data_IF_429234212204
#
_entry.id   IF_429234212204
#
_cell.length_a   1.000
_cell.length_b   1.000
_cell.length_c   1.000
_cell.angle_alpha   90.00
_cell.angle_beta   90.00
_cell.angle_gamma   90.00
#
_symmetry.space_group_name_H-M   'P 1'
#
loop_
_entity.id
_entity.type
_entity.pdbx_description
1 polymer ?
#
# COMPACT_ATOMS: atom_id res chain seq x y z
N UNK A 1 -7.72 2.70 13.54
CA UNK A 1 -6.55 3.85 12.67
C UNK A 1 -5.74 2.47 12.33
N UNK A 2 -5.83 2.38 10.61
CA UNK A 2 -4.95 1.55 9.79
C UNK A 2 -3.84 3.07 9.07
N UNK A 3 -2.09 2.47 9.67
CA UNK A 3 -1.56 3.26 8.72
C UNK A 3 -0.63 2.89 7.63
N UNK A 4 -0.85 3.30 6.53
CA UNK A 4 0.02 2.96 5.51
C UNK A 4 0.95 4.08 5.10
N UNK A 5 2.55 2.98 5.14
CA UNK A 5 3.85 4.56 5.61
C UNK A 5 4.20 4.80 3.42
N UNK A 6 4.23 6.04 3.58
CA UNK A 6 4.88 6.50 2.37
C UNK A 6 6.28 5.92 2.09
N UNK A 7 6.99 6.60 1.38
CA UNK A 7 8.42 5.90 0.70
C UNK A 7 8.81 5.99 -0.74
N UNK A 8 7.52 6.73 -1.72
CA UNK A 8 7.62 6.49 -3.27
C UNK A 8 7.42 5.25 -3.93
N UNK A 9 6.88 4.34 -3.05
CA UNK A 9 6.82 2.87 -3.32
C UNK A 9 8.08 2.09 -3.29
N UNK A 10 9.03 3.23 -2.62
CA UNK A 10 10.60 2.00 -2.92
C UNK A 10 10.87 1.71 -1.50
N UNK A 11 10.62 2.76 -0.57
CA UNK A 11 11.62 2.80 0.63
C UNK A 11 10.81 2.83 1.83
N UNK A 12 11.21 2.89 2.86
CA UNK A 12 10.66 3.11 4.17
C UNK A 12 9.74 1.66 5.18
N UNK A 13 9.18 1.28 6.17
CA UNK A 13 8.21 0.43 6.74
C UNK A 13 7.45 1.21 7.54
N UNK A 14 6.16 0.06 7.91
CA UNK A 14 5.27 0.46 9.17
C UNK A 14 5.85 0.77 10.03
N UNK A 15 7.40 0.29 10.79
CA UNK A 15 8.17 1.06 11.73
C UNK A 15 8.83 2.26 11.79
N UNK A 16 8.83 2.82 10.60
CA UNK A 16 9.61 3.87 10.45
C UNK A 16 9.50 5.10 11.01
N UNK A 17 8.34 5.36 11.49
CA UNK A 17 7.73 6.64 12.52
C UNK A 17 7.79 6.25 14.39
N UNK A 18 8.19 5.17 14.13
CA UNK A 18 8.22 4.68 15.34
C UNK A 18 6.75 4.62 16.06
N UNK A 19 6.76 4.11 17.46
CA UNK A 19 5.39 3.72 18.71
C UNK A 19 5.35 5.39 19.08
N UNK A 20 6.21 5.85 19.91
CA UNK A 20 6.45 6.93 20.73
C UNK A 20 5.30 7.62 20.24
N UNK A 21 5.61 8.36 18.98
CA UNK A 21 4.47 9.51 18.49
C UNK A 21 3.44 9.30 18.86
N UNK A 22 3.16 7.73 17.93
CA UNK A 22 2.09 7.19 17.54
C UNK A 22 1.16 6.93 18.87
N UNK A 23 2.14 6.38 19.95
CA UNK A 23 1.14 6.44 21.46
C UNK A 23 1.16 7.42 21.71
N UNK A 24 1.68 8.82 21.87
CA UNK A 24 1.67 9.69 22.46
C UNK A 24 0.63 10.64 21.86
N UNK A 25 -0.01 11.11 20.58
CA UNK A 25 -0.60 11.24 19.75
C UNK A 25 -1.65 11.53 19.45
N UNK A 26 -1.97 9.64 19.19
CA UNK A 26 -3.02 8.79 19.03
C UNK A 26 -3.96 8.01 20.00
N UNK A 27 -3.12 6.63 20.26
CA UNK A 27 -3.49 6.11 21.00
C UNK A 27 -3.87 6.36 22.58
N UNK A 28 -3.70 7.66 23.19
CA UNK A 28 -4.30 8.49 24.18
C UNK A 28 -5.63 9.26 23.61
N UNK A 29 -6.30 8.77 22.74
CA UNK A 29 -7.52 9.54 22.25
C UNK A 29 -8.22 7.81 22.53
N UNK A 30 -8.12 6.98 22.56
CA UNK A 30 -8.84 5.83 22.83
C UNK A 30 -9.34 5.14 21.64
N UNK A 31 -8.11 4.98 20.54
CA UNK A 31 -8.32 4.45 19.28
C UNK A 31 -6.95 3.70 19.45
N UNK A 32 -7.39 2.68 18.70
CA UNK A 32 -5.94 1.10 18.39
C UNK A 32 -5.45 1.76 17.23
N UNK A 33 -4.10 1.75 17.09
CA UNK A 33 -3.08 1.82 15.94
C UNK A 33 -3.08 0.57 15.09
N UNK A 34 -3.34 0.53 13.99
CA UNK A 34 -2.13 -0.84 13.33
C UNK A 34 -1.20 -0.47 12.37
N UNK A 35 -0.18 -0.29 12.42
CA UNK A 35 1.00 -0.55 10.79
C UNK A 35 1.07 -1.51 10.47
N UNK A 36 0.91 -1.09 8.93
CA UNK A 36 1.22 -2.25 7.89
C UNK A 36 2.56 -2.47 7.26
N UNK A 37 3.56 -3.26 6.63
CA UNK A 37 4.15 -3.42 5.79
C UNK A 37 3.70 -4.03 4.49
N UNK A 38 4.07 -3.62 3.52
CA UNK A 38 3.74 -3.79 1.92
C UNK A 38 5.30 -4.01 0.70
N UNK A 39 4.70 -4.97 0.01
CA UNK A 39 6.03 -5.13 -0.81
C UNK A 39 6.66 -3.65 -1.43
N UNK A 40 7.67 -3.52 -1.54
CA UNK A 40 8.24 -2.28 -2.16
C UNK A 40 8.64 -2.15 -3.40
N UNK A 41 9.27 -1.28 -4.43
CA UNK A 41 9.87 -1.46 -5.40
C UNK A 41 9.76 -2.81 -6.31
N UNK A 42 10.42 -3.38 -7.04
CA UNK A 42 10.33 -4.07 -7.88
C UNK A 42 9.27 -5.01 -7.42
N UNK A 43 9.51 -5.77 -5.74
CA UNK A 43 9.14 -6.70 -5.13
C UNK A 43 7.08 -6.12 -4.99
N UNK A 44 7.13 -5.12 -5.13
CA UNK A 44 5.89 -4.56 -4.89
C UNK A 44 5.30 -4.16 -6.28
N UNK A 45 6.01 -3.86 -7.36
CA UNK A 45 5.10 -3.54 -8.20
C UNK A 45 6.15 -3.66 -9.72
N UNK A 46 6.39 -5.27 -9.89
CA UNK A 46 6.71 -5.45 -10.97
C UNK A 46 5.49 -5.88 -12.22
N UNK A 47 5.50 -5.55 -13.11
CA UNK A 47 4.81 -6.35 -14.04
C UNK A 47 5.56 -6.73 -15.38
N UNK A 48 4.48 -7.54 -16.42
CA UNK A 48 4.81 -7.98 -17.35
C UNK A 48 4.06 -7.29 -18.29
N UNK A 49 2.90 -6.73 -18.01
CA UNK A 49 1.50 -6.55 -18.74
C UNK A 49 0.78 -7.15 -18.76
N UNK A 50 1.21 -8.75 -18.41
CA UNK A 50 -0.16 -9.62 -18.29
C UNK A 50 -0.17 -10.41 -17.40
N UNK A 51 -1.19 -11.54 -17.32
CA UNK A 51 -1.28 -12.36 -16.76
C UNK A 51 -0.30 -12.74 -15.33
N UNK A 52 0.87 -12.69 -16.03
CA UNK A 52 1.91 -13.55 -15.63
C UNK A 52 2.61 -12.71 -14.27
N UNK A 53 2.75 -12.11 -14.21
CA UNK A 53 2.84 -10.64 -13.30
C UNK A 53 1.88 -9.11 -13.78
N UNK A 54 0.63 -9.43 -13.36
CA UNK A 54 -0.15 -7.92 -13.58
C UNK A 54 0.44 -6.78 -12.59
N UNK A 55 1.23 -6.52 -12.00
CA UNK A 55 1.82 -5.45 -10.85
C UNK A 55 0.53 -5.90 -9.40
N UNK A 56 0.92 -4.49 -9.37
CA UNK A 56 0.36 -3.75 -7.96
C UNK A 56 0.09 -4.55 -7.20
N UNK A 57 1.19 -5.59 -6.82
CA UNK A 57 1.63 -6.92 -5.10
C UNK A 57 1.27 -5.72 -4.16
N UNK A 58 1.80 -4.32 -4.11
CA UNK A 58 2.16 -3.61 -2.87
C UNK A 58 0.51 -3.39 -2.66
N UNK A 59 -0.47 -2.91 -3.27
CA UNK A 59 -1.69 -2.54 -3.12
C UNK A 59 -2.55 -4.05 -2.78
N UNK A 60 -2.35 -5.00 -3.10
CA UNK A 60 -2.83 -6.45 -3.14
C UNK A 60 -2.46 -6.62 -1.63
N UNK A 61 -0.89 -6.13 -0.98
CA UNK A 61 -0.85 -6.77 0.61
C UNK A 61 -1.33 -5.62 1.14
N UNK A 62 -1.56 -4.74 0.94
CA UNK A 62 -2.44 -3.62 1.60
C UNK A 62 -3.86 -4.21 2.12
N UNK A 63 -5.16 -4.36 0.77
CA UNK A 63 -5.89 -5.01 0.82
C UNK A 63 -5.94 -6.28 1.37
N UNK A 64 -5.03 -7.58 1.29
CA UNK A 64 -4.86 -8.30 2.51
C UNK A 64 -4.48 -7.73 3.87
N UNK A 65 -4.38 -7.36 4.00
CA UNK A 65 -3.44 -6.26 5.67
C UNK A 65 -4.88 -5.99 6.14
N UNK A 66 -5.70 -5.09 5.48
CA UNK A 66 -6.98 -4.89 5.65
C UNK A 66 -7.99 -5.67 5.71
N UNK A 67 -8.42 -7.16 5.10
CA UNK A 67 -8.96 -7.83 5.50
C UNK A 67 -8.53 -8.84 7.03
N UNK A 68 -7.19 -8.64 6.73
CA UNK A 68 -6.72 -9.39 8.42
C UNK A 68 -7.29 -8.21 9.69
N UNK A 69 -6.96 -7.45 9.36
CA UNK A 69 -7.55 -5.94 10.56
C UNK A 69 -8.85 -6.22 10.55
N UNK A 70 -9.95 -6.34 9.45
CA UNK A 70 -11.26 -6.42 9.54
C UNK A 70 -11.78 -7.66 10.34
N UNK A 71 -11.15 -8.81 9.75
CA UNK A 71 -11.08 -10.08 10.64
C UNK A 71 -11.20 -10.35 12.27
N UNK A 72 -9.56 -9.93 12.58
CA UNK A 72 -9.03 -10.32 13.68
C UNK A 72 -9.02 -8.93 14.59
N UNK A 73 -9.20 -7.27 14.30
CA UNK A 73 -9.27 -6.12 15.44
C UNK A 73 -9.73 -6.37 16.54
N UNK A 74 -11.48 -7.29 16.58
CA UNK A 74 -12.29 -7.17 17.82
C UNK A 74 -11.35 -7.96 18.98
N UNK A 75 -10.26 -9.04 18.36
CA UNK A 75 -9.81 -9.38 19.47
C UNK A 75 -8.74 -8.98 20.40
N UNK A 76 -8.49 -7.41 19.52
CA UNK A 76 -7.52 -6.37 20.40
C UNK A 76 -8.47 -5.60 20.87
N UNK A 77 -9.78 -5.43 21.00
CA UNK A 77 -10.44 -4.45 21.77
C UNK A 77 -10.89 -3.36 20.35
N UNK A 78 -10.57 -3.68 18.99
CA UNK A 78 -11.29 -2.91 18.20
C UNK A 78 -12.80 -2.80 17.38
N UNK A 79 -13.12 -1.99 16.86
CA UNK A 79 -14.46 -2.25 16.53
C UNK A 79 -13.84 -2.41 14.44
N UNK A 80 -14.26 -3.89 14.01
CA UNK A 80 -14.02 -4.19 12.71
C UNK A 80 -15.45 -3.01 11.81
N UNK A 81 -16.17 -2.42 12.15
CA UNK A 81 -16.92 -1.74 11.50
C UNK A 81 -16.81 0.04 11.21
N UNK A 82 -15.64 0.03 12.24
CA UNK A 82 -15.44 1.54 12.55
C UNK A 82 -13.90 1.50 12.29
N UNK A 83 -13.39 1.07 10.68
CA UNK A 83 -11.85 1.46 10.49
C UNK A 83 -11.52 2.98 10.34
N UNK A 84 -10.75 3.12 10.23
CA UNK A 84 -10.15 4.46 9.14
C UNK A 84 -8.63 4.04 8.92
N UNK A 85 -8.64 4.40 7.63
CA UNK A 85 -7.14 4.16 7.06
C UNK A 85 -6.46 5.56 6.86
N UNK A 86 -5.28 5.48 6.60
CA UNK A 86 -4.69 6.99 7.03
C UNK A 86 -3.68 6.68 5.96
N UNK A 87 -2.92 7.65 5.35
CA UNK A 87 -1.60 7.25 5.01
C UNK A 87 -0.58 8.88 4.43
N UNK A 88 0.54 8.84 4.20
CA UNK A 88 1.10 10.33 3.81
C UNK A 88 1.63 9.36 2.05
N UNK A 89 2.10 10.60 1.53
CA UNK A 89 2.45 10.66 0.15
C UNK A 89 1.95 9.35 -0.55
N UNK A 90 3.02 8.52 -0.48
CA UNK A 90 2.75 7.15 -1.45
C UNK A 90 1.89 6.44 -0.48
N UNK A 91 1.54 6.50 1.06
CA UNK A 91 1.24 6.13 1.68
C UNK A 91 -0.61 7.15 1.90
N UNK A 92 -0.61 7.85 1.37
CA UNK A 92 -1.71 8.80 1.23
C UNK A 92 -2.19 8.74 -0.19
N UNK A 93 -1.13 8.38 -1.55
CA UNK A 93 -2.08 7.85 -2.89
C UNK A 93 -2.39 6.20 -2.71
N UNK A 94 -1.63 5.69 -1.65
CA UNK A 94 -2.36 4.13 -1.31
C UNK A 94 -3.78 4.44 -0.54
N UNK A 95 -4.03 5.03 0.20
CA UNK A 95 -5.47 4.76 0.42
C UNK A 95 -6.53 5.76 0.17
N UNK A 96 -5.96 6.45 -0.77
CA UNK A 96 -6.92 6.76 -1.65
C UNK A 96 -7.14 5.87 -2.82
N UNK A 97 -6.14 5.10 -3.29
CA UNK A 97 -5.98 3.72 -4.48
C UNK A 97 -7.65 2.74 -3.83
N UNK A 98 -6.81 2.98 -3.10
CA UNK A 98 -7.95 1.41 -2.05
C UNK A 98 -9.51 2.15 -2.17
N UNK A 99 -10.02 3.30 -2.19
CA UNK A 99 -10.95 3.66 -1.98
C UNK A 99 -11.77 3.41 -3.51
N UNK A 100 -10.85 3.58 -4.39
CA UNK A 100 -11.87 3.04 -5.82
C UNK A 100 -11.50 1.73 -6.33
N UNK A 101 -10.62 0.85 -5.66
CA UNK A 101 -10.97 -0.67 -5.62
C UNK A 101 -11.47 -1.31 -5.19
N UNK A 102 -12.34 -2.17 -6.03
CA UNK A 102 -13.79 -2.79 -5.30
C UNK A 102 -13.50 -3.71 -4.50
N UNK A 103 -12.18 -4.53 -4.26
CA UNK A 103 -11.61 -5.33 -3.46
C UNK A 103 -11.55 -4.97 -2.37
N UNK A 104 -11.04 -3.45 -2.06
CA UNK A 104 -10.42 -2.99 -0.71
C UNK A 104 -11.94 -1.94 -0.56
N UNK A 105 -12.73 -1.13 -1.06
CA UNK A 105 -13.31 -0.16 -0.65
C UNK A 105 -14.14 -0.88 0.58
N UNK A 106 -14.66 -1.71 0.44
CA UNK A 106 -16.03 -2.22 1.67
C UNK A 106 -14.98 -2.62 2.86
N UNK A 107 -13.89 -2.82 3.15
CA UNK A 107 -13.18 -3.23 4.07
C UNK A 107 -12.71 -1.66 4.95
N UNK A 108 -13.20 -0.29 5.23
CA UNK A 108 -13.12 0.39 6.27
C UNK A 108 -14.19 1.39 5.71
N UNK A 109 -14.16 2.73 6.80
CA UNK A 109 -15.69 3.16 6.49
C UNK A 109 -14.89 4.76 6.52
N UNK A 110 -13.66 4.93 6.74
CA UNK A 110 -13.19 6.43 6.75
C UNK A 110 -11.65 6.66 6.05
N UNK A 111 -10.92 7.42 5.73
CA UNK A 111 -9.96 8.17 4.98
C UNK A 111 -9.41 9.12 5.43
N UNK A 112 -8.12 8.77 5.55
CA UNK A 112 -7.21 10.36 5.84
C UNK A 112 -5.77 10.28 4.67
N UNK A 113 -5.73 10.64 3.98
CA UNK A 113 -5.08 11.04 2.58
C UNK A 113 -3.82 12.03 3.05
N UNK A 114 -2.91 12.21 3.40
CA UNK A 114 -2.02 13.07 3.71
C UNK A 114 -0.83 13.23 3.00
N UNK A 115 -1.25 14.36 2.06
CA UNK A 115 0.23 14.75 0.90
C UNK A 115 0.25 13.93 -0.02
N UNK A 116 -1.05 12.98 -0.44
CA UNK A 116 -0.83 12.04 -1.56
C UNK A 116 -2.18 11.86 -2.54
N UNK A 117 -2.33 11.31 -3.47
CA UNK A 117 -3.76 11.24 -3.97
C UNK A 117 -3.26 10.08 -5.24
N UNK A 118 -4.24 9.67 -5.76
CA UNK A 118 -4.17 8.38 -6.92
C UNK A 118 -4.16 9.65 -8.03
N UNK A 119 -4.68 10.88 -8.09
CA UNK A 119 -4.29 11.98 -9.05
C UNK A 119 -3.06 12.47 -9.06
N UNK A 120 -2.01 12.37 -7.93
CA UNK A 120 -0.76 12.39 -8.34
C UNK A 120 0.55 12.05 -9.09
N UNK A 121 0.90 12.66 -10.32
CA UNK A 121 1.42 12.11 -11.01
C UNK A 121 2.89 10.90 -10.44
N UNK A 122 3.31 10.89 -9.46
CA UNK A 122 3.86 10.36 -8.94
C UNK A 122 3.42 8.89 -8.26
N UNK A 123 1.89 9.02 -8.46
CA UNK A 123 0.96 7.93 -8.03
C UNK A 123 0.58 6.42 -8.65
N UNK A 124 0.68 7.16 -10.07
CA UNK A 124 0.63 6.14 -11.08
C UNK A 124 1.51 5.82 -12.11
N UNK A 125 1.44 4.98 -13.08
CA UNK A 125 2.19 5.11 -14.46
C UNK A 125 1.54 3.83 -15.12
N UNK A 126 1.61 4.18 -16.58
CA UNK A 126 1.20 2.81 -17.37
C UNK A 126 1.59 1.95 -17.35
N UNK A 127 0.27 1.08 -17.76
CA UNK A 127 1.44 -1.13 -18.06
C UNK A 127 1.85 -0.91 -18.71
N UNK A 128 2.24 0.00 -19.58
CA UNK A 128 2.99 -0.36 -21.21
C UNK A 128 4.44 0.38 -20.18
N UNK A 129 4.67 1.53 -19.92
CA UNK A 129 5.47 1.57 -19.26
C UNK A 129 6.56 1.50 -17.94
N UNK A 130 5.82 0.56 -17.01
CA UNK A 130 5.62 -0.40 -16.22
C UNK A 130 6.33 -2.35 -16.72
N UNK A 131 5.66 -2.48 -17.67
CA UNK A 131 6.40 -3.23 -18.26
C UNK A 131 7.97 -2.68 -18.55
N UNK A 132 8.09 -1.55 -19.63
CA UNK A 132 9.51 -1.99 -20.22
C UNK A 132 10.36 -1.49 -18.90
N UNK A 133 9.97 -0.54 -17.95
CA UNK A 133 10.93 -0.44 -17.14
C UNK A 133 11.43 -1.63 -16.26
N UNK A 134 10.58 -2.81 -16.06
CA UNK A 134 10.60 -4.01 -15.63
C UNK A 134 11.44 -4.51 -16.28
N UNK A 135 11.47 -4.86 -17.82
CA UNK A 135 12.21 -5.80 -18.84
C UNK A 135 13.58 -5.12 -18.87
N UNK A 136 13.79 -3.72 -19.03
CA UNK A 136 14.72 -2.81 -19.26
C UNK A 136 15.84 -3.09 -17.79
N UNK A 137 15.03 -3.61 -16.78
CA UNK A 137 15.69 -3.49 -14.97
C UNK A 137 16.41 -5.28 -15.05
N UNK A 138 14.97 -6.32 -15.69
CA UNK A 138 16.01 -7.87 -15.81
C UNK A 138 16.83 -7.61 -16.99
N UNK A 139 16.54 -7.42 -17.91
CA UNK A 139 18.07 -7.46 -18.71
C UNK A 139 19.42 -6.70 -18.42
N UNK A 140 19.57 -5.74 -17.39
CA UNK A 140 20.32 -5.47 -16.66
C UNK A 140 20.72 -6.42 -15.75
N UNK A 141 19.95 -7.06 -15.02
CA UNK A 141 20.20 -8.61 -14.50
C UNK A 141 20.93 -10.03 -15.12
N UNK A 142 20.75 -8.98 -16.37
CA UNK A 142 21.10 -10.73 -17.05
C UNK A 142 20.19 -11.40 -17.99
N UNK A 143 18.95 -11.15 -17.84
CA UNK A 143 17.77 -12.01 -18.36
C UNK A 143 18.25 -11.34 -19.92
N UNK A 144 18.06 -12.48 -20.70
CA UNK A 144 17.57 -12.76 -21.91
C UNK A 144 16.64 -12.95 -22.21
N UNK A 145 15.97 -12.12 -22.99
CA UNK A 145 14.32 -12.23 -23.52
C UNK A 145 14.82 -13.38 -24.87
N UNK A 146 13.81 -14.24 -24.49
CA UNK A 146 13.97 -15.32 -25.90
C UNK A 146 13.59 -14.68 -27.26
N UNK A 147 14.73 -14.68 -28.17
CA UNK A 147 14.56 -14.24 -29.21
C UNK A 147 13.32 -15.66 -29.98
N UNK A 148 12.38 -14.29 -30.58
CA UNK A 148 11.10 -14.84 -31.62
C UNK A 148 11.63 -14.53 -32.66
#
# INVERSE_FOLDING_TARGET
>A
MVWIHGGGYAVHSGAHYGDYNICQALCTKNVIVVSINYRLGFFGFLSTGDENAPGNFGLWDQTLALKWVKDNISAFGGDPENITIFGQSAGGASVDFLTLSPHSRDLFQKVVSMAGTACCDFALNSAEHVKEACLDYAIRLGFQPLDN
#
